data_IF_975709182227
#
_entry.id   IF_975709182227
#
_cell.length_a   1.000
_cell.length_b   1.000
_cell.length_c   1.000
_cell.angle_alpha   90.00
_cell.angle_beta   90.00
_cell.angle_gamma   90.00
#
_symmetry.space_group_name_H-M   'P 1'
#
loop_
_entity.id
_entity.type
_entity.pdbx_description
1 polymer ?
#
# COMPACT_ATOMS: atom_id res chain seq x y z
N UNK A 1 -8.94 -0.50 50.84
CA UNK A 1 -9.30 -1.67 49.86
C UNK A 1 -10.38 -1.48 48.96
N UNK A 2 -11.32 -0.53 48.94
CA UNK A 2 -12.18 -0.24 48.11
C UNK A 2 -11.40 0.41 46.94
N UNK A 3 -10.97 1.52 46.83
CA UNK A 3 -10.08 1.96 46.26
C UNK A 3 -8.87 1.28 45.14
N UNK A 4 -8.76 0.43 45.98
CA UNK A 4 -7.63 -0.20 45.14
C UNK A 4 -8.42 -1.11 43.81
N UNK A 5 -9.66 -1.75 44.29
CA UNK A 5 -10.15 -2.64 43.87
C UNK A 5 -10.75 -1.57 42.50
N UNK A 6 -11.06 -0.98 42.73
CA UNK A 6 -11.68 0.52 41.40
C UNK A 6 -10.65 0.53 40.31
N UNK A 7 -9.03 0.91 41.26
CA UNK A 7 -8.12 1.27 39.77
C UNK A 7 -7.67 0.33 39.66
N UNK A 8 -7.82 -0.80 40.01
CA UNK A 8 -7.69 -2.41 39.40
C UNK A 8 -8.69 -2.59 37.87
N UNK A 9 -9.49 -2.37 38.15
CA UNK A 9 -10.73 -2.61 37.56
C UNK A 9 -10.57 -2.10 36.00
N UNK A 10 -10.13 -0.58 36.44
CA UNK A 10 -9.81 1.15 35.76
C UNK A 10 -8.81 0.39 34.66
N UNK A 11 -7.89 0.14 35.11
CA UNK A 11 -6.39 -0.43 34.66
C UNK A 11 -6.93 -1.44 33.64
N UNK A 12 -7.16 -2.19 33.79
CA UNK A 12 -7.89 -3.41 33.41
C UNK A 12 -8.78 -3.09 32.38
N UNK A 13 -9.71 -2.36 32.15
CA UNK A 13 -10.67 -2.19 31.11
C UNK A 13 -9.63 -1.54 29.97
N UNK A 14 -8.51 -0.12 30.51
CA UNK A 14 -7.61 0.43 29.40
C UNK A 14 -7.01 -0.70 28.25
N UNK A 15 -6.76 -1.54 28.57
CA UNK A 15 -5.81 -2.79 28.54
C UNK A 15 -6.49 -3.17 27.48
N UNK A 16 -7.85 -3.27 27.13
CA UNK A 16 -8.70 -4.51 26.36
C UNK A 16 -9.08 -3.68 24.82
N UNK A 17 -8.70 -2.59 24.66
CA UNK A 17 -9.33 -1.87 23.75
C UNK A 17 -7.55 -1.59 22.69
N UNK A 18 -6.86 -2.08 23.05
CA UNK A 18 -5.37 -1.99 22.23
C UNK A 18 -5.10 -3.10 20.64
N UNK A 19 -6.22 -3.55 20.94
CA UNK A 19 -6.34 -4.61 19.17
C UNK A 19 -7.06 -3.28 17.85
N UNK A 20 -5.87 -3.64 17.05
CA UNK A 20 -6.30 -2.97 15.46
C UNK A 20 -6.86 -4.54 14.37
N UNK A 21 -7.36 -4.36 13.96
CA UNK A 21 -8.34 -5.33 12.72
C UNK A 21 -7.96 -4.90 11.62
N UNK A 22 -7.66 -5.52 10.64
CA UNK A 22 -8.16 -5.94 9.21
C UNK A 22 -8.46 -6.37 8.89
N UNK A 23 -9.50 -6.52 7.69
CA UNK A 23 -10.08 -7.37 7.05
C UNK A 23 -9.90 -6.92 4.67
N UNK A 24 -8.82 -7.23 4.59
CA UNK A 24 -8.63 -7.38 3.03
C UNK A 24 -10.07 -8.21 2.59
N UNK A 25 -10.54 -7.40 1.04
CA UNK A 25 -11.45 -7.43 0.23
C UNK A 25 -10.96 -8.51 -0.57
N UNK A 26 -11.99 -9.40 -1.01
CA UNK A 26 -12.15 -10.42 -2.15
C UNK A 26 -10.84 -9.80 -3.52
N UNK A 27 -9.51 -9.84 -3.49
CA UNK A 27 -8.77 -9.14 -4.77
C UNK A 27 -7.99 -8.06 -4.06
N UNK A 28 -7.71 -8.14 -3.04
CA UNK A 28 -7.40 -7.43 -1.89
C UNK A 28 -6.19 -8.10 -1.38
N UNK A 29 -4.56 -7.74 -0.73
CA UNK A 29 -4.06 -7.91 -0.08
C UNK A 29 -3.39 -6.98 1.06
N UNK A 30 -3.22 -7.44 2.84
CA UNK A 30 -2.66 -6.40 3.49
C UNK A 30 -1.65 -6.99 3.70
N UNK A 31 -0.24 -6.26 3.50
CA UNK A 31 0.70 -5.70 3.96
C UNK A 31 0.97 -4.85 5.29
N UNK A 32 1.33 -5.85 6.20
CA UNK A 32 1.92 -5.63 7.67
C UNK A 32 3.56 -4.82 7.47
N UNK A 33 3.20 -3.64 8.14
CA UNK A 33 4.27 -2.79 8.48
C UNK A 33 4.63 -2.33 10.20
N UNK A 34 5.83 -2.86 10.49
CA UNK A 34 5.66 -2.72 11.86
C UNK A 34 6.22 -1.25 12.44
N UNK A 35 5.87 -0.66 12.99
CA UNK A 35 6.44 0.59 13.66
C UNK A 35 6.77 0.44 15.12
N UNK A 36 7.74 -0.17 15.80
CA UNK A 36 7.55 -0.45 17.41
C UNK A 36 7.72 1.19 17.67
N UNK A 37 7.12 1.00 18.68
CA UNK A 37 7.28 2.78 19.45
C UNK A 37 8.26 2.71 20.36
N UNK A 38 9.05 1.73 21.30
CA UNK A 38 10.09 2.39 21.89
C UNK A 38 11.16 1.14 21.56
N UNK A 39 11.01 -0.23 21.72
CA UNK A 39 11.72 -1.12 21.28
C UNK A 39 11.49 -1.75 20.24
N UNK A 40 12.69 -2.49 19.36
CA UNK A 40 12.06 -3.80 18.11
C UNK A 40 12.66 -3.14 16.91
N UNK A 41 12.93 -3.97 15.71
CA UNK A 41 13.09 -3.49 14.54
C UNK A 41 11.78 -3.37 13.77
N UNK A 42 11.36 -2.30 13.04
CA UNK A 42 10.80 -2.12 12.12
C UNK A 42 10.65 -2.53 10.84
N UNK A 43 9.59 -2.55 10.01
CA UNK A 43 9.79 -3.17 8.55
C UNK A 43 8.50 -3.76 8.27
N UNK A 44 8.40 -4.37 6.90
CA UNK A 44 7.21 -4.70 5.98
C UNK A 44 7.22 -6.24 6.47
N UNK A 45 6.55 -6.85 6.79
CA UNK A 45 6.57 -8.34 6.60
C UNK A 45 6.09 -9.00 5.61
N UNK A 46 6.88 -10.04 4.92
CA UNK A 46 7.11 -10.32 3.59
C UNK A 46 5.69 -11.34 3.60
N UNK A 47 4.77 -11.72 4.19
CA UNK A 47 3.96 -12.81 4.55
C UNK A 47 2.55 -11.77 4.38
N UNK A 48 2.24 -11.73 2.93
CA UNK A 48 0.76 -10.56 2.97
C UNK A 48 -0.67 -11.32 3.89
N UNK A 49 -1.37 -10.80 4.19
CA UNK A 49 -2.73 -10.94 4.47
C UNK A 49 -3.59 -10.98 3.48
N UNK A 50 -3.93 -12.09 3.33
CA UNK A 50 -5.28 -12.62 2.60
C UNK A 50 -6.29 -12.28 2.64
N UNK A 51 -7.71 -12.23 2.20
CA UNK A 51 -8.85 -12.30 2.50
C UNK A 51 -9.33 -12.36 3.99
N UNK A 52 -10.11 -11.93 4.60
CA UNK A 52 -10.45 -12.15 5.84
C UNK A 52 -10.28 -11.34 7.46
N UNK A 53 -10.49 -11.37 8.71
CA UNK A 53 -10.27 -10.66 9.63
C UNK A 53 -9.27 -11.20 10.65
N UNK A 54 -7.90 -10.48 10.45
CA UNK A 54 -7.06 -10.76 11.58
C UNK A 54 -6.65 -9.28 12.31
N UNK A 55 -6.01 -9.85 13.74
CA UNK A 55 -6.07 -9.08 14.54
C UNK A 55 -4.47 -8.64 14.76
N UNK A 56 -4.21 -7.28 15.43
CA UNK A 56 -2.70 -7.47 15.31
C UNK A 56 -3.21 -5.95 16.36
N UNK A 57 -1.55 -5.72 17.14
CA UNK A 57 -0.96 -4.66 18.06
C UNK A 57 -1.06 -3.36 17.51
N UNK A 58 -1.33 -2.75 18.23
CA UNK A 58 -1.38 -1.17 17.96
C UNK A 58 0.17 -1.08 17.62
N UNK A 59 1.12 -1.18 17.17
CA UNK A 59 2.51 -0.88 17.14
C UNK A 59 2.94 -1.31 15.13
N UNK A 60 1.88 -1.81 14.93
CA UNK A 60 1.58 -2.56 13.48
C UNK A 60 0.70 -1.80 12.65
N UNK A 61 1.10 -1.00 11.52
CA UNK A 61 -0.39 -0.72 10.38
C UNK A 61 -0.25 -1.67 9.26
N UNK A 62 -1.04 -1.28 8.49
CA UNK A 62 -1.33 -2.37 7.27
C UNK A 62 -1.58 -1.42 6.13
N UNK A 63 -1.18 -1.96 4.87
CA UNK A 63 -1.32 -1.03 3.79
C UNK A 63 -2.06 -1.90 2.84
N UNK A 64 -3.32 -2.13 2.43
CA UNK A 64 -3.84 -2.59 1.78
C UNK A 64 -3.76 -2.19 0.15
N UNK A 65 -2.88 -3.25 -0.70
CA UNK A 65 -2.60 -3.25 -1.84
C UNK A 65 -3.39 -3.90 -2.81
N UNK A 66 -4.50 -3.54 -3.88
CA UNK A 66 -5.30 -3.89 -5.05
C UNK A 66 -4.07 -5.15 -6.20
N UNK A 67 -5.22 -6.13 -5.84
CA UNK A 67 -4.77 -7.35 -6.51
C UNK A 67 -5.25 -7.78 -8.31
N UNK A 68 -6.43 -7.01 -8.25
CA UNK A 68 -7.10 -7.22 -9.23
C UNK A 68 -6.35 -5.82 -10.33
N UNK A 69 -6.09 -6.29 -11.72
CA UNK A 69 -5.92 -5.64 -12.86
C UNK A 69 -6.31 -4.30 -12.94
N UNK A 70 -5.33 -2.90 -12.70
CA UNK A 70 -5.87 -1.32 -12.80
C UNK A 70 -5.47 -0.96 -14.18
N UNK A 71 -6.31 -0.21 -14.27
CA UNK A 71 -6.13 0.84 -15.69
C UNK A 71 -5.90 2.27 -15.14
N UNK A 72 -4.83 2.67 -15.71
CA UNK A 72 -3.81 4.21 -15.61
C UNK A 72 -4.10 5.03 -16.70
N UNK A 73 -4.77 6.05 -16.74
CA UNK A 73 -4.80 7.00 -17.99
C UNK A 73 -3.69 7.99 -18.00
N UNK A 74 -3.17 8.14 -18.80
CA UNK A 74 -1.82 8.86 -19.40
C UNK A 74 -2.10 10.34 -20.25
N UNK A 75 -2.15 10.77 -20.13
CA UNK A 75 -2.21 12.96 -20.88
C UNK A 75 -0.86 12.80 -21.35
N UNK A 76 -0.73 12.68 -22.79
CA UNK A 76 0.86 13.11 -23.35
C UNK A 76 0.46 14.34 -23.64
N UNK A 77 0.46 15.25 -23.84
CA UNK A 77 0.10 16.73 -23.96
C UNK A 77 0.90 17.35 -24.79
N UNK A 78 2.38 17.04 -24.72
CA UNK A 78 3.69 17.54 -25.41
C UNK A 78 4.81 16.51 -26.02
N UNK A 79 4.04 15.39 -26.48
CA UNK A 79 4.93 14.96 -27.53
C UNK A 79 5.28 15.24 -28.69
N UNK A 80 6.74 15.33 -29.41
CA UNK A 80 6.86 15.73 -30.53
C UNK A 80 7.49 14.93 -31.30
N UNK A 81 6.95 14.59 -32.63
CA UNK A 81 7.18 13.70 -33.37
C UNK A 81 8.34 14.06 -33.97
N UNK A 82 9.28 12.88 -34.61
CA UNK A 82 10.50 13.01 -35.80
C UNK A 82 10.47 14.45 -36.64
N UNK A 83 9.14 14.81 -37.38
CA UNK A 83 8.99 15.95 -37.93
C UNK A 83 8.53 17.43 -36.93
N UNK A 84 8.92 17.02 -36.18
CA UNK A 84 8.41 18.47 -35.42
C UNK A 84 6.92 18.72 -34.94
N UNK A 85 6.29 17.96 -35.54
CA UNK A 85 5.12 17.79 -35.28
C UNK A 85 4.43 17.80 -33.72
N UNK A 86 3.72 18.81 -32.97
CA UNK A 86 3.04 18.46 -31.37
C UNK A 86 1.71 17.27 -31.85
N UNK A 87 2.19 16.43 -31.18
CA UNK A 87 1.15 15.31 -30.57
C UNK A 87 0.18 15.09 -29.33
N UNK A 88 -0.86 15.42 -29.14
CA UNK A 88 -1.67 15.40 -27.93
C UNK A 88 -2.28 14.00 -28.13
N UNK A 89 -2.42 13.08 -26.89
CA UNK A 89 -3.01 11.69 -27.10
C UNK A 89 -2.65 11.44 -25.72
N UNK A 90 -4.04 10.62 -25.44
CA UNK A 90 -4.03 9.89 -24.39
C UNK A 90 -3.58 8.33 -24.63
N UNK A 91 -3.10 7.81 -23.87
CA UNK A 91 -2.94 6.62 -23.30
C UNK A 91 -3.17 5.53 -22.09
N UNK A 92 -3.42 4.51 -22.37
CA UNK A 92 -4.07 3.50 -21.08
C UNK A 92 -2.90 2.73 -20.55
N UNK A 93 -2.65 2.27 -20.06
CA UNK A 93 -1.79 1.01 -18.72
C UNK A 93 -2.06 0.13 -18.01
N UNK A 94 -2.50 -0.95 -18.36
CA UNK A 94 -3.51 -1.94 -17.48
C UNK A 94 -1.76 -2.72 -16.43
N UNK A 95 -2.34 -2.21 -15.39
CA UNK A 95 -1.56 -2.96 -14.37
C UNK A 95 -2.06 -4.03 -13.68
N UNK A 96 -1.44 -5.52 -13.22
CA UNK A 96 -1.69 -6.03 -12.11
C UNK A 96 -0.30 -6.48 -11.42
N UNK A 97 -0.58 -6.58 -9.77
CA UNK A 97 0.23 -6.47 -8.98
C UNK A 97 0.29 -8.43 -9.38
N UNK A 98 0.97 -8.94 -9.07
CA UNK A 98 1.63 -10.59 -9.00
C UNK A 98 1.34 -11.17 -7.20
N UNK A 99 0.31 -12.01 -7.62
CA UNK A 99 0.14 -12.56 -6.21
C UNK A 99 1.21 -12.85 -5.24
N UNK A 100 0.90 -12.42 -4.07
CA UNK A 100 2.08 -12.52 -3.03
C UNK A 100 3.10 -11.33 -2.92
N UNK A 101 3.07 -10.66 -4.04
CA UNK A 101 4.01 -9.78 -4.26
C UNK A 101 3.73 -8.16 -3.63
N UNK A 102 3.07 -8.11 -3.21
CA UNK A 102 2.50 -6.77 -2.06
C UNK A 102 3.66 -6.58 -1.48
N UNK A 103 4.28 -7.14 -0.19
CA UNK A 103 4.57 -7.13 0.35
C UNK A 103 6.45 -6.53 0.00
N UNK A 104 7.07 -7.07 -1.48
CA UNK A 104 8.07 -7.07 -1.70
C UNK A 104 7.46 -4.94 -2.44
N UNK A 105 6.83 -4.62 -2.86
CA UNK A 105 6.32 -3.73 -3.68
C UNK A 105 5.67 -2.75 -3.16
N UNK A 106 5.28 -2.23 -1.59
CA UNK A 106 5.68 -1.76 -0.74
C UNK A 106 6.15 -1.50 0.02
N UNK A 107 7.75 -2.85 0.12
CA UNK A 107 8.98 -2.26 0.96
C UNK A 107 9.72 -1.44 0.08
N UNK A 108 9.81 -1.76 -1.47
CA UNK A 108 10.74 -0.91 -2.41
C UNK A 108 10.33 0.17 -2.68
N UNK A 109 8.73 0.37 -2.87
CA UNK A 109 8.33 1.29 -4.12
C UNK A 109 7.15 2.36 -2.76
N UNK A 110 6.80 1.89 -1.93
CA UNK A 110 5.74 1.97 -0.91
C UNK A 110 4.29 2.42 -1.74
N UNK A 111 3.42 3.18 -1.00
CA UNK A 111 1.90 2.70 -1.67
C UNK A 111 2.09 3.46 -2.84
N UNK A 112 2.62 4.25 -3.59
CA UNK A 112 2.56 5.21 -4.30
C UNK A 112 3.28 4.67 -5.21
N UNK A 113 3.49 3.60 -5.48
CA UNK A 113 4.46 2.83 -6.17
C UNK A 113 3.91 3.20 -7.94
N UNK A 114 3.18 3.12 -8.62
CA UNK A 114 2.56 3.64 -9.83
C UNK A 114 3.18 5.40 -10.12
N UNK A 115 3.14 6.18 -9.52
CA UNK A 115 3.18 7.30 -9.13
C UNK A 115 4.61 7.93 -9.59
N UNK A 116 5.28 7.21 -8.18
CA UNK A 116 7.06 7.56 -8.27
C UNK A 116 7.62 6.70 -9.00
N UNK A 117 7.17 5.71 -9.82
CA UNK A 117 8.24 4.68 -10.64
C UNK A 117 7.80 4.44 -12.18
N UNK A 118 6.68 4.00 -12.03
CA UNK A 118 5.94 3.15 -13.58
C UNK A 118 5.57 4.63 -14.40
N UNK A 119 5.26 5.54 -13.64
CA UNK A 119 4.09 6.48 -14.37
C UNK A 119 5.41 7.29 -15.53
N UNK A 120 6.72 7.92 -14.87
CA UNK A 120 7.59 8.46 -15.60
C UNK A 120 8.46 7.67 -16.58
N UNK A 121 8.53 6.13 -16.62
CA UNK A 121 9.18 5.20 -17.49
C UNK A 121 8.92 4.94 -18.32
N UNK A 122 7.03 4.89 -18.02
CA UNK A 122 5.95 4.42 -18.85
C UNK A 122 6.45 6.00 -20.25
N UNK A 123 6.02 7.07 -19.44
CA UNK A 123 5.80 8.57 -20.19
C UNK A 123 7.13 8.81 -21.33
N UNK A 124 8.11 8.09 -20.72
CA UNK A 124 9.35 8.21 -21.49
C UNK A 124 9.51 7.07 -22.29
N UNK A 125 8.94 6.35 -22.19
CA UNK A 125 9.02 4.99 -23.06
C UNK A 125 8.29 5.31 -24.22
N UNK A 126 7.00 5.73 -24.23
CA UNK A 126 6.18 6.47 -25.21
C UNK A 126 6.88 7.78 -25.70
N UNK A 127 6.87 8.68 -25.17
CA UNK A 127 7.90 9.43 -26.24
C UNK A 127 9.30 8.74 -26.85
N UNK A 128 9.58 7.69 -26.88
CA UNK A 128 10.93 7.29 -27.05
C UNK A 128 10.27 6.68 -28.49
N UNK A 129 8.90 6.41 -28.52
CA UNK A 129 8.83 5.41 -29.66
C UNK A 129 7.99 6.67 -30.58
N UNK A 130 7.81 7.69 -30.65
CA UNK A 130 7.17 8.81 -31.57
C UNK A 130 8.08 9.85 -31.99
#
# INVERSE_FOLDING_TARGET
>A
MKNIFVLSVLCSCIMLGSCTTVAPEAGEEGVKVHKPWVFGTGGVDMTPVETGLEYTWLSTDYVIVNMLPQAYDEDLDDATSNDNTLLDFNTQIQLQVKDNMSPVLVKNYGVNWYSSVIKEVYRNTVRGYI
#
